data_IF_672070998475
#
_entry.id   IF_672070998475
#
_cell.length_a   1.000
_cell.length_b   1.000
_cell.length_c   1.000
_cell.angle_alpha   90.00
_cell.angle_beta   90.00
_cell.angle_gamma   90.00
#
_symmetry.space_group_name_H-M   'P 1'
#
loop_
_entity.id
_entity.type
_entity.pdbx_description
1 polymer ?
#
# COMPACT_ATOMS: atom_id res chain seq x y z
N UNK A 1 0.66 -4.59 2.06
CA UNK A 1 -0.26 -3.22 2.27
C UNK A 1 -0.25 -2.83 3.39
N UNK A 2 0.71 -1.35 3.47
CA UNK A 2 1.21 -0.59 4.23
C UNK A 2 0.06 0.37 4.95
N UNK A 3 -0.50 0.46 6.06
CA UNK A 3 -1.38 1.35 6.33
C UNK A 3 -1.15 2.24 7.58
N UNK A 4 -1.90 3.16 7.65
CA UNK A 4 -1.31 4.37 8.91
C UNK A 4 -2.09 4.89 9.13
N UNK A 5 -2.21 5.77 10.14
CA UNK A 5 -3.48 7.02 10.73
C UNK A 5 -3.19 8.38 10.33
N UNK A 6 -1.63 8.30 9.98
CA UNK A 6 -0.96 9.15 9.72
C UNK A 6 0.18 9.53 8.02
N UNK A 7 0.05 10.74 7.71
CA UNK A 7 0.88 10.52 6.76
C UNK A 7 2.69 10.28 6.78
N UNK A 8 2.94 11.43 8.51
CA UNK A 8 4.51 10.70 8.38
C UNK A 8 4.73 9.65 9.41
N UNK A 9 3.55 8.69 9.76
CA UNK A 9 3.89 7.28 10.08
C UNK A 9 3.48 6.28 8.89
N UNK A 10 3.14 6.82 8.04
CA UNK A 10 3.28 5.99 6.70
C UNK A 10 4.20 5.85 5.55
N UNK A 11 4.82 7.45 5.86
CA UNK A 11 6.31 7.61 5.15
C UNK A 11 7.45 6.61 5.98
N UNK A 12 7.23 7.16 7.31
CA UNK A 12 8.26 5.48 8.46
C UNK A 12 8.29 4.62 7.93
N UNK A 13 6.77 3.80 8.30
CA UNK A 13 6.34 2.53 7.15
C UNK A 13 7.46 1.94 5.92
N UNK A 14 6.77 2.85 5.38
CA UNK A 14 7.32 2.66 3.62
C UNK A 14 8.62 2.16 3.66
N UNK A 15 9.23 3.66 4.45
CA UNK A 15 10.62 3.52 4.19
C UNK A 15 11.59 2.62 4.74
N UNK A 16 10.52 2.07 6.05
CA UNK A 16 11.54 0.58 6.80
C UNK A 16 10.85 -0.77 5.68
N UNK A 17 9.84 -0.49 4.92
CA UNK A 17 9.19 -1.91 4.19
C UNK A 17 9.96 -1.82 3.24
N UNK A 18 10.96 -0.53 2.31
CA UNK A 18 11.50 -0.67 1.21
C UNK A 18 13.08 -1.18 1.41
N UNK A 19 13.32 -0.51 2.70
CA UNK A 19 14.47 -0.82 3.38
C UNK A 19 14.88 -2.37 3.39
N UNK A 20 14.22 -3.15 4.26
CA UNK A 20 13.83 -4.43 4.37
C UNK A 20 14.05 -5.30 2.84
N UNK A 21 12.59 -4.32 1.47
CA UNK A 21 12.98 -5.00 0.20
C UNK A 21 14.48 -5.18 -0.16
N UNK A 22 14.82 -4.04 -0.32
CA UNK A 22 16.45 -3.81 -0.25
C UNK A 22 17.54 -4.71 0.28
N UNK A 23 17.47 -4.85 1.47
CA UNK A 23 17.77 -5.78 1.90
C UNK A 23 18.43 -6.91 1.85
N UNK A 24 16.65 -7.82 0.94
CA UNK A 24 16.33 -9.06 0.96
C UNK A 24 17.11 -9.04 -0.94
N UNK A 25 17.20 -8.38 -1.31
CA UNK A 25 17.41 -8.09 -2.59
C UNK A 25 16.34 -8.46 -3.79
N UNK A 26 15.39 -8.08 -2.87
CA UNK A 26 13.95 -7.90 -3.56
C UNK A 26 13.34 -6.76 -4.67
N UNK A 27 12.77 -6.67 -5.64
CA UNK A 27 12.84 -5.45 -6.35
C UNK A 27 11.19 -5.20 -6.18
N UNK A 28 10.74 -4.03 -5.94
CA UNK A 28 9.26 -3.84 -6.46
C UNK A 28 9.19 -3.18 -7.29
N UNK A 29 8.13 -3.11 -8.46
CA UNK A 29 7.42 -2.70 -9.80
C UNK A 29 7.12 -1.26 -9.46
N UNK A 30 7.58 -0.06 -9.20
CA UNK A 30 7.45 1.12 -9.29
C UNK A 30 5.82 2.02 -9.51
N UNK A 31 6.32 1.06 -11.13
CA UNK A 31 4.52 1.17 -11.90
C UNK A 31 3.31 0.33 -11.29
N UNK A 32 3.51 -0.62 -10.53
CA UNK A 32 2.26 -0.62 -9.94
C UNK A 32 2.47 -0.50 -8.03
N UNK A 33 3.39 0.23 -7.55
CA UNK A 33 3.35 0.97 -6.34
C UNK A 33 2.37 1.41 -6.22
N UNK A 34 1.41 2.11 -5.02
CA UNK A 34 0.67 3.09 -4.86
C UNK A 34 1.27 3.32 -3.85
N UNK A 35 1.43 5.22 -3.27
CA UNK A 35 1.59 5.42 -2.24
C UNK A 35 0.51 6.43 -1.84
N UNK A 36 0.32 6.75 -0.48
CA UNK A 36 -0.14 7.87 -0.28
C UNK A 36 -1.62 7.95 -0.75
N UNK A 37 -2.24 6.98 -0.85
CA UNK A 37 -3.47 6.97 -1.61
C UNK A 37 -4.77 6.65 -0.54
N UNK A 38 -6.04 7.28 -1.02
CA UNK A 38 -7.02 6.79 0.16
C UNK A 38 -7.48 5.62 0.36
N UNK A 39 -7.53 5.04 -0.97
CA UNK A 39 -8.15 3.84 -1.48
C UNK A 39 -6.84 2.84 -2.25
N UNK A 40 -7.05 1.62 -2.64
CA UNK A 40 -6.64 0.69 -3.27
C UNK A 40 -7.09 -0.48 -3.51
N UNK A 41 -7.19 -0.94 -4.67
CA UNK A 41 -7.86 -1.97 -5.03
C UNK A 41 -6.73 -3.00 -4.68
N UNK A 42 -7.27 -4.22 -4.33
CA UNK A 42 -6.20 -5.36 -3.71
C UNK A 42 -7.09 -6.29 -3.92
N UNK A 43 -7.04 -7.73 -4.75
CA UNK A 43 -7.60 -9.25 -4.87
C UNK A 43 -9.11 -8.86 -4.99
N UNK A 44 -9.22 -7.50 -6.08
CA UNK A 44 -10.94 -7.52 -6.08
C UNK A 44 -12.25 -6.79 -5.16
N UNK A 45 -11.22 -6.42 -4.50
CA UNK A 45 -11.51 -5.23 -2.94
C UNK A 45 -11.11 -3.83 -3.03
N UNK A 46 -11.69 -3.27 -2.97
CA UNK A 46 -11.51 -1.49 -2.79
C UNK A 46 -11.18 -1.40 -1.22
N UNK A 47 -10.14 -1.42 -0.81
CA UNK A 47 -9.78 -1.09 0.30
C UNK A 47 -9.48 0.60 1.46
N UNK A 48 -10.53 0.89 1.37
CA UNK A 48 -10.57 2.34 1.69
C UNK A 48 -10.31 2.45 3.23
N UNK A 49 -10.04 3.87 3.70
CA UNK A 49 -10.37 4.44 5.25
C UNK A 49 -11.71 3.89 5.66
N UNK A 50 -12.57 3.80 4.86
CA UNK A 50 -14.09 3.69 5.39
C UNK A 50 -14.62 1.81 5.51
N UNK A 51 -13.17 1.30 4.98
CA UNK A 51 -13.43 -0.35 5.01
C UNK A 51 -12.91 -0.45 3.62
N UNK A 52 -13.15 -2.49 3.77
CA UNK A 52 -13.02 -2.83 2.93
C UNK A 52 -14.63 -3.04 1.90
N UNK A 53 -14.72 -2.29 1.05
CA UNK A 53 -15.47 -2.63 -0.69
C UNK A 53 -15.92 -3.91 -1.32
N UNK A 54 -16.60 -4.74 -1.72
CA UNK A 54 -15.72 -5.59 -2.69
C UNK A 54 -15.91 -4.63 -4.17
N UNK A 55 -14.86 -4.94 -4.93
CA UNK A 55 -14.81 -3.99 -6.14
C UNK A 55 -16.14 -4.31 -7.15
N UNK A 56 -17.15 -3.86 -7.44
CA UNK A 56 -17.92 -4.28 -7.95
C UNK A 56 -17.73 -4.34 -10.14
N UNK A 57 -16.52 -4.01 -10.38
CA UNK A 57 -16.46 -4.34 -11.31
C UNK A 57 -16.37 -5.95 -11.73
N UNK A 58 -17.31 -6.83 -11.53
CA UNK A 58 -18.46 -7.47 -12.76
C UNK A 58 -19.07 -8.80 -11.96
#
# INVERSE_FOLDING_TARGET
>A
MVFSKSEEENITHVSTVLSSVRANNLFYKASKCLFHVPSVEYLGYVVSSEGLKMDQEK
#
